data_IF_080153490831
#
_entry.id   IF_080153490831
#
_cell.length_a   1.000
_cell.length_b   1.000
_cell.length_c   1.000
_cell.angle_alpha   90.00
_cell.angle_beta   90.00
_cell.angle_gamma   90.00
#
_symmetry.space_group_name_H-M   'P 1'
#
loop_
_entity.id
_entity.type
_entity.pdbx_description
1 polymer ?
#
# COMPACT_ATOMS: atom_id res chain seq x y z
N UNK A 1 -15.41 2.56 -16.60
CA UNK A 1 -15.20 3.97 -16.04
C UNK A 1 -14.28 3.80 -14.83
N UNK A 2 -15.07 3.45 -13.75
CA UNK A 2 -14.76 3.32 -12.29
C UNK A 2 -13.23 2.96 -12.10
N UNK A 3 -13.64 1.51 -12.78
CA UNK A 3 -12.26 0.57 -12.51
C UNK A 3 -10.69 1.56 -13.46
N UNK A 4 -11.16 1.81 -14.92
CA UNK A 4 -10.17 2.86 -15.17
C UNK A 4 -8.89 3.71 -14.38
N UNK A 5 -10.36 4.31 -13.50
CA UNK A 5 -9.83 5.54 -12.93
C UNK A 5 -9.09 5.23 -11.67
N UNK A 6 -9.23 3.88 -10.98
CA UNK A 6 -8.60 3.00 -9.61
C UNK A 6 -7.12 2.45 -10.50
N UNK A 7 -7.44 2.15 -11.70
CA UNK A 7 -5.88 1.67 -12.47
C UNK A 7 -5.27 2.80 -12.70
N UNK A 8 -5.25 3.64 -12.76
CA UNK A 8 -4.46 4.90 -13.06
C UNK A 8 -4.22 5.76 -12.03
N UNK A 9 -4.56 5.68 -10.31
CA UNK A 9 -4.77 6.67 -9.45
C UNK A 9 -3.45 4.71 -8.84
N UNK A 10 -3.52 3.46 -8.61
CA UNK A 10 -2.58 2.53 -8.36
C UNK A 10 -1.59 3.04 -9.29
N UNK A 11 -1.24 3.02 -10.56
CA UNK A 11 0.04 3.37 -11.50
C UNK A 11 0.35 4.77 -10.66
N UNK A 12 -0.13 5.33 -10.29
CA UNK A 12 0.14 6.98 -9.86
C UNK A 12 0.90 6.87 -8.62
N UNK A 13 0.38 5.73 -7.40
CA UNK A 13 0.77 5.62 -6.31
C UNK A 13 1.85 4.76 -6.27
N UNK A 14 2.53 3.78 -7.35
CA UNK A 14 3.42 3.10 -7.93
C UNK A 14 4.69 3.91 -8.17
N UNK A 15 4.18 5.17 -9.26
CA UNK A 15 5.41 6.00 -9.27
C UNK A 15 5.67 6.75 -8.09
N UNK A 16 4.57 6.81 -7.15
CA UNK A 16 4.77 8.01 -6.26
C UNK A 16 6.16 6.67 -5.09
N UNK A 17 5.67 5.77 -4.82
CA UNK A 17 6.26 5.05 -3.95
C UNK A 17 7.62 4.60 -5.03
N UNK A 18 7.70 4.49 -5.94
CA UNK A 18 9.39 4.76 -6.75
C UNK A 18 10.13 5.80 -6.47
N UNK A 19 9.54 6.80 -6.48
CA UNK A 19 10.45 8.63 -6.44
C UNK A 19 10.63 8.73 -4.98
N UNK A 20 10.05 7.93 -3.93
CA UNK A 20 9.73 8.21 -2.49
C UNK A 20 11.32 6.97 -2.46
N UNK A 21 10.98 5.66 -2.95
CA UNK A 21 12.21 5.02 -2.70
C UNK A 21 13.52 5.27 -3.18
N UNK A 22 13.52 6.16 -4.38
CA UNK A 22 14.62 6.89 -4.70
C UNK A 22 15.21 8.13 -3.99
N UNK A 23 14.23 8.97 -3.00
CA UNK A 23 14.45 9.95 -2.35
C UNK A 23 15.08 9.18 -1.19
N UNK A 24 14.58 8.23 -0.61
CA UNK A 24 15.10 7.76 0.32
C UNK A 24 16.64 7.69 0.15
N UNK A 25 17.58 6.71 -0.89
CA UNK A 25 18.39 6.25 -1.57
C UNK A 25 19.57 7.50 -1.74
N UNK A 26 18.69 8.91 -2.27
CA UNK A 26 19.40 10.21 -2.17
C UNK A 26 19.47 10.70 -0.56
N UNK A 27 19.30 11.07 0.01
CA UNK A 27 19.13 11.34 1.44
C UNK A 27 20.48 10.90 2.14
N UNK A 28 20.09 9.08 2.04
CA UNK A 28 21.18 8.69 2.74
C UNK A 28 22.65 8.40 1.91
N UNK A 29 22.63 9.01 0.73
CA UNK A 29 23.84 8.96 0.14
C UNK A 29 24.64 10.11 0.38
N UNK A 30 23.28 11.20 0.30
CA UNK A 30 24.01 12.57 0.78
C UNK A 30 24.31 13.11 2.25
N UNK A 31 23.73 12.11 3.25
CA UNK A 31 24.15 11.72 4.42
C UNK A 31 25.65 11.35 4.95
N UNK A 32 25.57 10.50 4.18
CA UNK A 32 27.42 9.47 4.00
C UNK A 32 28.37 10.12 3.56
N UNK A 33 28.48 10.84 2.53
CA UNK A 33 29.21 12.30 1.64
C UNK A 33 29.30 13.61 2.69
N UNK A 34 28.64 13.79 3.00
CA UNK A 34 27.92 15.13 4.56
C UNK A 34 29.35 14.23 5.70
N UNK A 35 28.53 13.14 6.17
CA UNK A 35 29.58 12.22 7.77
C UNK A 35 31.43 12.70 6.43
N UNK A 36 31.46 12.15 5.48
CA UNK A 36 32.70 12.28 4.97
C UNK A 36 33.48 13.66 5.28
N UNK A 37 32.77 14.43 4.91
CA UNK A 37 32.84 15.92 4.62
C UNK A 37 32.99 16.89 6.02
N UNK A 38 32.54 16.18 7.19
CA UNK A 38 32.55 16.62 8.28
C UNK A 38 31.47 18.12 8.75
N UNK A 39 30.57 17.43 7.61
CA UNK A 39 29.25 18.46 7.82
C UNK A 39 27.93 17.44 7.73
N UNK A 40 27.43 17.66 9.35
CA UNK A 40 26.00 16.81 9.53
C UNK A 40 25.26 17.99 8.74
N UNK A 41 24.44 16.62 8.21
CA UNK A 41 23.09 17.38 7.34
C UNK A 41 21.73 17.27 8.83
N UNK A 42 21.14 18.07 9.12
CA UNK A 42 20.55 17.82 11.07
C UNK A 42 19.32 17.28 9.84
N UNK A 43 18.37 16.18 10.52
CA UNK A 43 17.30 15.58 10.19
C UNK A 43 16.90 14.84 9.26
N UNK A 44 17.86 14.87 8.48
CA UNK A 44 18.09 13.64 7.17
C UNK A 44 17.50 12.02 7.37
N UNK A 45 17.91 11.40 8.57
CA UNK A 45 16.91 10.34 8.88
C UNK A 45 15.79 10.22 9.12
N UNK A 46 14.79 11.56 9.84
CA UNK A 46 13.66 11.58 9.84
C UNK A 46 12.73 12.37 8.94
N UNK A 47 13.44 12.64 7.46
CA UNK A 47 12.89 12.69 5.90
C UNK A 47 13.30 11.39 5.20
N UNK A 48 14.03 10.33 5.52
CA UNK A 48 14.25 9.03 4.94
C UNK A 48 13.59 7.94 5.50
N UNK A 49 12.89 8.23 6.94
CA UNK A 49 12.29 7.52 7.64
C UNK A 49 10.72 8.13 7.28
N UNK A 50 10.50 8.90 7.11
CA UNK A 50 8.51 9.61 6.34
C UNK A 50 8.75 9.25 4.30
N UNK A 51 9.62 8.90 3.98
CA UNK A 51 9.61 8.96 3.01
C UNK A 51 10.12 6.92 2.84
N UNK A 52 10.30 6.45 3.66
CA UNK A 52 10.12 5.00 3.61
C UNK A 52 8.69 4.46 3.78
N UNK A 53 8.35 5.52 5.45
CA UNK A 53 6.63 5.15 5.11
C UNK A 53 5.74 5.22 4.00
N UNK A 54 6.13 6.75 3.20
CA UNK A 54 5.81 6.91 1.54
C UNK A 54 5.20 5.78 1.07
N UNK A 55 6.98 5.33 0.46
CA UNK A 55 7.07 4.60 -0.25
C UNK A 55 6.28 2.98 0.26
N UNK A 56 6.14 2.70 0.99
CA UNK A 56 6.10 1.58 2.00
C UNK A 56 4.03 1.35 1.25
N UNK A 57 3.62 2.38 1.99
CA UNK A 57 2.35 1.99 2.06
C UNK A 57 1.39 2.63 0.31
N UNK A 58 2.26 3.36 -0.25
CA UNK A 58 1.88 3.62 -1.30
C UNK A 58 2.20 2.68 -2.52
N UNK A 59 3.27 1.81 -2.22
CA UNK A 59 3.79 0.58 -2.99
C UNK A 59 2.37 -0.37 -2.51
N UNK A 60 2.49 -0.27 -1.15
CA UNK A 60 1.30 -1.55 -0.87
C UNK A 60 0.25 -1.86 -1.94
N UNK A 61 -0.87 -0.75 -2.31
CA UNK A 61 -1.94 -0.83 -2.89
C UNK A 61 -1.40 -1.02 -4.85
N UNK A 62 -0.39 -0.55 -5.04
CA UNK A 62 0.01 -0.23 -6.16
C UNK A 62 0.58 -2.16 -6.27
N UNK A 63 1.32 -2.45 -5.32
CA UNK A 63 1.72 -4.00 -5.38
C UNK A 63 0.19 -5.44 -4.88
N UNK A 64 -0.22 -4.90 -4.12
CA UNK A 64 -1.52 -6.00 -3.73
C UNK A 64 -2.52 -5.85 -5.14
N UNK A 65 -2.47 -4.88 -6.25
CA UNK A 65 -3.36 -5.08 -7.46
C UNK A 65 -2.36 -5.93 -8.43
N UNK A 66 -0.73 -5.25 -8.46
CA UNK A 66 0.16 -5.65 -9.30
C UNK A 66 0.28 -7.38 -9.47
N UNK A 67 0.51 -7.79 -7.81
CA UNK A 67 0.95 -9.12 -7.32
C UNK A 67 -0.83 -9.55 -6.81
N UNK A 68 -1.62 -10.09 -7.56
CA UNK A 68 -2.32 -10.14 -7.26
C UNK A 68 -2.73 -11.54 -6.50
N UNK A 69 -2.83 -11.19 -5.35
CA UNK A 69 -2.27 -12.33 -4.38
C UNK A 69 -1.47 -13.61 -4.71
N UNK A 70 -0.31 -13.55 -4.06
CA UNK A 70 0.41 -14.92 -3.15
C UNK A 70 -1.03 -15.23 -2.75
N UNK A 71 -2.08 -16.16 -3.46
CA UNK A 71 -2.63 -17.23 -3.20
C UNK A 71 -1.87 -17.99 -2.35
N UNK A 72 -2.77 -18.56 -1.34
CA UNK A 72 -2.05 -19.88 -0.99
C UNK A 72 -2.72 -20.59 -1.92
N UNK A 73 -2.09 -20.80 -3.20
CA UNK A 73 -2.53 -21.11 -4.03
C UNK A 73 -2.26 -23.01 -3.70
N UNK A 74 -1.24 -23.33 -2.97
CA UNK A 74 -1.60 -24.61 -2.04
C UNK A 74 -2.53 -25.07 -1.42
N UNK A 75 -3.56 -23.82 -0.96
CA UNK A 75 -4.19 -24.71 0.37
C UNK A 75 -5.18 -24.90 -1.13
N UNK A 76 -5.70 -23.37 -1.97
CA UNK A 76 -7.02 -23.66 -3.05
C UNK A 76 -6.93 -24.92 -4.45
N UNK A 77 -5.85 -25.21 -4.27
CA UNK A 77 -5.52 -26.41 -5.76
C UNK A 77 -6.08 -27.61 -5.07
N UNK A 78 -6.10 -27.72 -3.54
CA UNK A 78 -6.27 -29.37 -3.08
C UNK A 78 -7.91 -29.21 -2.55
N UNK A 79 -8.80 -28.12 -3.26
CA UNK A 79 -9.98 -27.84 -3.24
C UNK A 79 -11.18 -28.33 -4.11
N UNK A 80 -11.60 -28.75 -3.85
CA UNK A 80 -12.64 -28.98 -4.85
C UNK A 80 -13.55 -27.83 -5.28
N UNK A 81 -14.17 -27.74 -6.93
CA UNK A 81 -14.74 -26.06 -7.32
C UNK A 81 -15.71 -25.47 -6.62
N UNK A 82 -16.82 -26.92 -5.96
CA UNK A 82 -17.56 -26.10 -4.88
C UNK A 82 -16.89 -25.24 -3.57
N UNK A 83 -15.96 -26.24 -2.80
CA UNK A 83 -16.13 -25.64 -1.87
C UNK A 83 -14.96 -24.42 -1.71
N UNK A 84 -14.32 -23.94 -2.97
CA UNK A 84 -13.46 -22.93 -3.34
C UNK A 84 -14.24 -21.78 -3.33
N UNK A 85 -14.94 -21.54 -3.72
CA UNK A 85 -15.70 -20.31 -3.65
C UNK A 85 -15.94 -19.41 -2.08
N UNK A 86 -16.55 -20.23 -1.34
CA UNK A 86 -17.06 -19.55 -0.33
C UNK A 86 -16.00 -19.47 0.45
N UNK A 87 -14.79 -20.30 0.35
CA UNK A 87 -13.48 -20.12 1.56
C UNK A 87 -13.13 -18.44 0.82
N UNK A 88 -13.03 -18.23 -0.77
CA UNK A 88 -12.49 -17.14 -1.10
C UNK A 88 -13.32 -16.25 -0.53
N UNK A 89 -14.82 -16.07 -0.59
CA UNK A 89 -15.38 -15.37 0.12
C UNK A 89 -14.84 -14.89 1.52
N UNK A 90 -14.95 -16.12 2.26
CA UNK A 90 -14.41 -15.50 3.57
C UNK A 90 -13.04 -15.18 3.79
N UNK A 91 -12.31 -15.37 2.99
CA UNK A 91 -10.79 -14.71 2.89
C UNK A 91 -10.88 -13.36 2.71
N UNK A 92 -11.25 -13.06 1.43
CA UNK A 92 -11.76 -11.99 0.92
C UNK A 92 -12.37 -11.15 2.23
N UNK A 93 -13.68 -10.95 2.67
CA UNK A 93 -14.14 -10.58 3.51
C UNK A 93 -13.53 -10.22 5.08
N UNK A 94 -12.65 -11.52 5.39
CA UNK A 94 -11.88 -11.00 7.16
C UNK A 94 -10.80 -10.41 6.64
N UNK A 95 -10.08 -10.01 5.34
CA UNK A 95 -8.57 -9.56 5.27
C UNK A 95 -9.53 -7.65 4.79
N UNK A 96 -10.83 -7.61 3.86
CA UNK A 96 -11.42 -6.56 3.83
C UNK A 96 -11.77 -5.90 5.14
N UNK A 97 -11.87 -6.78 6.31
CA UNK A 97 -12.32 -6.21 7.65
C UNK A 97 -11.39 -5.84 8.40
N UNK A 98 -10.02 -6.23 8.24
CA UNK A 98 -9.02 -5.75 8.65
C UNK A 98 -8.23 -5.02 8.51
N UNK A 99 -8.12 -4.67 6.98
CA UNK A 99 -7.49 -3.40 6.40
C UNK A 99 -8.62 -2.38 6.78
N UNK A 100 -10.13 -2.39 6.37
CA UNK A 100 -11.04 -1.62 6.59
C UNK A 100 -10.65 -0.87 8.23
N UNK A 101 -10.78 -1.60 9.34
CA UNK A 101 -9.87 -0.95 10.47
C UNK A 101 -8.54 -0.46 10.60
N UNK A 102 -7.75 -1.58 10.05
CA UNK A 102 -6.72 -0.64 9.85
C UNK A 102 -6.49 0.74 9.03
N UNK A 103 -7.02 0.72 8.31
CA UNK A 103 -7.71 2.34 7.34
C UNK A 103 -8.38 3.13 8.51
N UNK A 104 -9.13 2.65 8.82
CA UNK A 104 -9.53 3.87 10.03
C UNK A 104 -8.76 4.02 11.18
N UNK A 105 -7.94 3.08 12.33
CA UNK A 105 -7.27 3.70 13.20
C UNK A 105 -6.02 4.71 12.37
N UNK A 106 -5.94 4.44 11.39
CA UNK A 106 -4.59 5.24 10.46
C UNK A 106 -5.21 7.03 10.72
N UNK A 107 -6.51 6.74 9.79
CA UNK A 107 -7.24 7.84 9.48
C UNK A 107 -7.54 8.82 10.59
N UNK A 108 -7.96 7.94 11.98
CA UNK A 108 -8.18 8.71 13.68
C UNK A 108 -6.82 8.43 13.83
N UNK A 109 -5.61 8.26 13.69
CA UNK A 109 -4.15 8.97 13.91
C UNK A 109 -3.85 9.64 13.26
N UNK A 110 -4.11 9.90 12.17
CA UNK A 110 -3.63 11.76 11.06
C UNK A 110 -4.19 12.39 12.01
N UNK A 111 -5.70 12.58 11.94
CA UNK A 111 -6.89 13.55 12.56
C UNK A 111 -6.23 13.98 13.98
N UNK A 112 -6.07 13.20 15.19
CA UNK A 112 -5.38 13.53 16.77
C UNK A 112 -4.29 13.75 16.24
N UNK A 113 -3.31 13.20 15.56
CA UNK A 113 -2.07 14.36 14.94
C UNK A 113 -2.20 15.99 14.86
N UNK A 114 -3.04 16.17 13.45
CA UNK A 114 -3.32 16.96 13.24
C UNK A 114 -4.18 17.71 14.83
N UNK A 115 -5.17 17.34 15.13
CA UNK A 115 -5.51 18.01 16.27
C UNK A 115 -5.07 18.68 17.16
N UNK A 116 -4.03 17.81 17.77
CA UNK A 116 -2.59 17.89 18.68
C UNK A 116 -1.49 18.76 18.39
N UNK A 117 -1.66 18.95 17.34
CA UNK A 117 -0.22 19.44 16.55
C UNK A 117 0.78 19.32 16.61
N UNK A 118 0.87 17.53 16.49
CA UNK A 118 1.83 17.08 17.06
C UNK A 118 3.10 16.60 16.02
N UNK A 119 4.34 17.49 16.60
CA UNK A 119 5.38 17.46 15.94
C UNK A 119 6.64 16.61 16.08
N UNK A 120 7.23 16.07 14.86
CA UNK A 120 8.00 15.14 15.35
C UNK A 120 9.04 15.09 16.27
N UNK A 121 10.06 14.88 17.26
CA UNK A 121 11.02 15.14 17.95
C UNK A 121 12.00 15.15 17.57
N UNK A 122 12.25 15.42 16.15
CA UNK A 122 13.23 15.12 15.41
C UNK A 122 14.19 17.10 15.93
N UNK A 123 15.16 17.23 15.01
CA UNK A 123 16.02 18.75 15.06
C UNK A 123 15.11 19.65 14.04
N UNK A 124 14.11 19.59 13.12
CA UNK A 124 13.45 20.15 12.57
C UNK A 124 11.82 19.39 12.95
N UNK A 125 10.76 20.14 13.29
CA UNK A 125 9.37 20.26 13.78
C UNK A 125 8.83 19.75 13.22
N UNK A 126 8.17 18.67 11.67
CA UNK A 126 7.38 18.23 11.18
C UNK A 126 6.33 18.10 11.70
N UNK A 127 5.14 18.16 11.08
CA UNK A 127 3.86 18.26 11.38
C UNK A 127 3.54 16.46 11.19
N UNK A 128 3.72 15.54 12.13
CA UNK A 128 3.54 14.13 11.82
C UNK A 128 1.76 13.68 11.21
N UNK A 129 1.17 14.59 11.34
CA UNK A 129 -0.09 14.11 10.03
C UNK A 129 -0.14 14.13 8.71
N UNK A 130 1.17 14.43 8.02
CA UNK A 130 1.61 14.68 6.48
C UNK A 130 1.91 13.62 6.41
N UNK A 131 2.84 12.95 7.23
CA UNK A 131 3.30 11.34 6.66
C UNK A 131 1.91 10.22 6.82
N UNK A 132 1.61 10.27 7.99
CA UNK A 132 0.65 9.79 8.55
C UNK A 132 -0.77 9.60 7.86
N UNK A 133 -1.12 10.94 7.08
CA UNK A 133 -2.35 11.08 6.05
C UNK A 133 -1.81 10.10 4.22
N UNK A 134 -0.74 10.39 4.18
CA UNK A 134 0.49 9.00 3.09
C UNK A 134 -0.19 7.94 3.76
N UNK A 135 -0.13 7.74 4.66
CA UNK A 135 -0.18 6.26 5.22
C UNK A 135 -1.59 5.85 4.93
N UNK A 136 -2.32 6.53 5.54
CA UNK A 136 -3.68 6.25 5.73
C UNK A 136 -4.28 6.20 4.55
N UNK A 137 -3.84 6.69 3.50
CA UNK A 137 -4.19 6.97 1.68
C UNK A 137 -3.59 5.91 1.48
N UNK A 138 -2.62 5.64 1.62
CA UNK A 138 -2.36 4.25 0.73
C UNK A 138 -3.28 2.79 1.70
N UNK A 139 -3.27 3.17 2.34
CA UNK A 139 -4.13 1.94 3.29
C UNK A 139 -5.49 1.74 2.94
N UNK A 140 -6.35 2.88 2.77
CA UNK A 140 -7.71 3.52 2.52
C UNK A 140 -7.64 2.82 0.75
N UNK A 141 -6.62 2.85 0.16
CA UNK A 141 -6.69 2.34 -1.37
C UNK A 141 -6.36 0.90 -1.92
N UNK A 142 -5.41 0.33 -0.44
CA UNK A 142 -5.90 -1.06 -0.44
C UNK A 142 -6.63 -1.73 -0.68
N UNK A 143 -7.77 -1.25 1.16
CA UNK A 143 -8.89 -1.30 1.63
C UNK A 143 -9.97 -1.30 0.17
N UNK A 144 -9.95 -0.20 -0.65
CA UNK A 144 -10.92 -0.03 -1.73
C UNK A 144 -10.78 -1.19 -2.91
N UNK A 145 -9.25 -1.58 -3.02
CA UNK A 145 -9.32 -2.67 -4.02
C UNK A 145 -9.76 -3.89 -3.69
N UNK A 146 -9.48 -4.18 -2.37
CA UNK A 146 -10.02 -5.50 -1.82
C UNK A 146 -11.33 -5.46 -1.56
N UNK A 147 -12.26 -4.96 -1.35
CA UNK A 147 -13.31 -4.60 -1.39
C UNK A 147 -14.12 -4.52 -3.02
N UNK A 148 -13.24 -3.90 -4.21
CA UNK A 148 -13.78 -3.95 -5.01
C UNK A 148 -14.06 -5.96 -5.83
N UNK A 149 -12.65 -6.25 -5.35
CA UNK A 149 -12.29 -7.90 -5.78
C UNK A 149 -13.17 -8.73 -4.77
N UNK A 150 -13.83 -8.42 -3.44
CA UNK A 150 -14.72 -9.17 -2.96
C UNK A 150 -16.36 -9.15 -4.02
N UNK A 151 -16.56 -7.48 -4.02
CA UNK A 151 -17.97 -7.48 -5.12
C UNK A 151 -17.64 -8.10 -6.02
N UNK A 152 -16.79 -8.05 -7.13
CA UNK A 152 -16.47 -8.77 -8.18
C UNK A 152 -16.49 -10.42 -8.20
N UNK A 153 -16.26 -10.73 -7.19
CA UNK A 153 -16.57 -12.33 -6.88
C UNK A 153 -17.77 -12.58 -6.53
N UNK A 154 -18.38 -11.64 -5.49
CA UNK A 154 -20.07 -11.92 -5.33
C UNK A 154 -21.06 -11.90 -6.42
N UNK A 155 -20.75 -10.73 -7.32
CA UNK A 155 -21.37 -10.79 -8.37
C UNK A 155 -21.37 -11.50 -9.50
N UNK A 156 -20.43 -12.81 -9.55
CA UNK A 156 -20.07 -13.49 -10.27
C UNK A 156 -19.33 -13.28 -11.91
N UNK A 157 -19.23 -12.06 -11.65
CA UNK A 157 -18.10 -11.53 -12.76
C UNK A 157 -16.64 -11.93 -12.66
N UNK A 158 -15.89 -12.23 -14.10
CA UNK A 158 -14.56 -12.76 -13.85
C UNK A 158 -13.40 -11.75 -12.85
N UNK A 159 -13.12 -12.27 -11.80
CA UNK A 159 -12.49 -11.33 -11.12
C UNK A 159 -11.13 -11.13 -12.00
N UNK A 160 -10.59 -9.93 -11.80
CA UNK A 160 -9.12 -8.96 -12.21
C UNK A 160 -8.32 -10.36 -12.15
N UNK A 161 -8.04 -11.16 -11.35
CA UNK A 161 -7.14 -12.20 -11.28
C UNK A 161 -7.23 -13.47 -12.10
N UNK A 162 -8.60 -13.93 -12.77
CA UNK A 162 -8.72 -15.07 -13.92
C UNK A 162 -8.38 -14.32 -14.75
N UNK A 163 -7.96 -13.35 -15.59
CA UNK A 163 -7.52 -12.88 -16.45
C UNK A 163 -6.37 -12.56 -16.25
N UNK A 164 -5.58 -12.10 -15.43
CA UNK A 164 -3.70 -12.27 -15.27
C UNK A 164 -3.43 -13.90 -15.60
N UNK A 165 -4.62 -14.58 -14.77
CA UNK A 165 -3.60 -16.16 -14.85
C UNK A 165 -4.32 -16.79 -16.54
N UNK A 166 -5.24 -16.18 -16.80
CA UNK A 166 -5.03 -17.02 -18.32
C UNK A 166 -3.97 -16.16 -19.37
N UNK A 167 -3.87 -15.18 -18.99
CA UNK A 167 -2.31 -14.42 -19.83
C UNK A 167 -1.18 -14.93 -19.65
N UNK A 168 -0.90 -14.97 -17.90
CA UNK A 168 0.48 -16.30 -17.86
C UNK A 168 0.42 -17.04 -18.37
N UNK A 169 -0.64 -18.29 -18.92
CA UNK A 169 -0.51 -19.53 -19.07
C UNK A 169 -0.63 -19.36 -20.77
N UNK A 170 -1.06 -18.14 -21.82
CA UNK A 170 -1.07 -18.23 -22.71
C UNK A 170 0.23 -16.96 -23.37
N UNK A 171 1.70 -17.06 -22.66
CA UNK A 171 2.88 -16.82 -22.36
C UNK A 171 3.94 -17.39 -22.60
N UNK A 172 3.47 -18.68 -21.68
CA UNK A 172 4.23 -20.13 -21.56
C UNK A 172 3.98 -20.83 -22.85
#
# INVERSE_FOLDING_TARGET
MFRSLLDRLYGLCGVLACISLLAIGVIIGAQIVGRLMGILIPSSDDFASYAMGASTFLGLAYTFRANGHIRVNLFTQKLSPSSRRPAEIFVLTLGAAILGYFTWYNIGMAYTSYDFDEVSIGLLPIPLWIPQAVMAFGTLLMTISMLDELIALLSGRETTYSRVHEDVMQAE
#
